data_IF_325642364199
#
_entry.id   IF_325642364199
#
_cell.length_a   1.000
_cell.length_b   1.000
_cell.length_c   1.000
_cell.angle_alpha   90.00
_cell.angle_beta   90.00
_cell.angle_gamma   90.00
#
_symmetry.space_group_name_H-M   'P 1'
#
loop_
_entity.id
_entity.type
_entity.pdbx_description
1 polymer ?
#
# COMPACT_ATOMS: atom_id res chain seq x y z
N UNK A 1 -2.81 -26.54 -15.40
CA UNK A 1 -2.87 -25.23 -14.59
C UNK A 1 -2.93 -25.35 -13.46
N UNK A 2 -2.04 -25.55 -12.54
CA UNK A 2 -1.87 -25.82 -11.09
C UNK A 2 -2.02 -24.65 -10.38
N UNK A 3 -3.30 -24.09 -9.62
CA UNK A 3 -3.15 -23.05 -8.77
C UNK A 3 -2.17 -23.34 -7.93
N UNK A 4 -1.15 -22.63 -7.48
CA UNK A 4 -0.37 -22.72 -6.30
C UNK A 4 -1.40 -22.94 -4.88
N UNK A 5 -1.14 -23.40 -4.33
CA UNK A 5 -1.84 -23.57 -2.93
C UNK A 5 -1.72 -22.34 -2.05
N UNK A 6 -2.59 -21.48 -1.48
CA UNK A 6 -2.90 -20.20 -0.82
C UNK A 6 -1.58 -20.75 0.46
N UNK A 7 -0.52 -19.65 0.54
CA UNK A 7 0.54 -19.94 1.87
C UNK A 7 -0.53 -19.77 3.16
N UNK A 8 -0.40 -21.01 4.04
CA UNK A 8 -1.15 -21.28 4.88
C UNK A 8 -0.55 -20.11 6.19
N UNK A 9 -1.48 -19.81 7.23
CA UNK A 9 -1.19 -19.52 8.77
C UNK A 9 -0.20 -18.09 8.72
N UNK A 10 -1.14 -17.29 8.93
CA UNK A 10 -0.65 -15.87 10.32
C UNK A 10 -1.14 -16.22 11.30
N UNK A 11 -0.12 -15.98 12.05
CA UNK A 11 -1.01 -15.67 13.73
C UNK A 11 -2.34 -14.67 13.85
N UNK A 12 -3.54 -14.48 13.85
CA UNK A 12 -4.33 -14.09 14.47
C UNK A 12 -5.78 -14.32 13.80
N UNK A 13 -6.70 -14.76 14.92
CA UNK A 13 -7.96 -15.49 14.73
C UNK A 13 -8.39 -14.57 13.68
N UNK A 14 -9.54 -14.79 12.66
CA UNK A 14 -9.81 -14.40 11.44
C UNK A 14 -11.52 -13.64 12.59
N UNK A 15 -10.95 -12.10 12.16
CA UNK A 15 -12.04 -11.68 12.37
C UNK A 15 -13.48 -11.73 11.88
N UNK A 16 -14.57 -11.69 12.33
CA UNK A 16 -15.35 -12.08 11.54
C UNK A 16 -15.79 -10.71 10.62
N UNK A 17 -15.96 -10.99 9.42
CA UNK A 17 -16.04 -9.99 8.04
C UNK A 17 -14.35 -9.82 7.50
N UNK A 18 -13.58 -10.46 7.46
CA UNK A 18 -12.32 -10.24 7.13
C UNK A 18 -11.23 -8.94 7.79
N UNK A 19 -9.96 -9.14 7.40
CA UNK A 19 -8.76 -8.21 8.31
C UNK A 19 -9.41 -6.75 7.27
N UNK A 20 -9.17 -6.16 8.35
CA UNK A 20 -9.44 -4.74 8.16
C UNK A 20 -8.34 -3.39 8.79
N UNK A 21 -8.14 -2.72 8.17
CA UNK A 21 -6.95 -1.62 8.47
C UNK A 21 -7.77 -0.21 8.82
N UNK A 22 -8.06 0.21 9.65
CA UNK A 22 -8.73 1.63 9.95
C UNK A 22 -8.01 2.81 10.75
N UNK A 23 -8.38 3.57 10.23
CA UNK A 23 -8.15 4.93 10.89
C UNK A 23 -9.12 5.62 11.20
N UNK A 24 -9.34 6.18 12.47
CA UNK A 24 -10.58 7.04 13.23
C UNK A 24 -10.24 8.41 13.46
N UNK A 25 -11.18 9.30 13.64
CA UNK A 25 -10.82 11.10 13.66
C UNK A 25 -9.20 11.10 13.73
N UNK A 26 -8.58 11.20 12.50
CA UNK A 26 -7.23 11.68 12.86
C UNK A 26 -7.17 12.88 12.84
N UNK A 27 -6.08 13.29 13.48
CA UNK A 27 -5.50 15.00 14.01
C UNK A 27 -4.19 15.25 13.75
N UNK A 28 -4.16 15.92 13.34
CA UNK A 28 -2.29 16.79 13.29
C UNK A 28 -2.66 18.05 13.04
N UNK A 29 -1.56 18.84 13.58
CA UNK A 29 -0.99 19.98 13.71
C UNK A 29 0.19 20.23 13.34
N UNK A 30 0.96 21.32 12.84
CA UNK A 30 2.45 21.35 12.88
C UNK A 30 2.22 23.15 12.98
N UNK A 31 2.70 23.27 14.75
CA UNK A 31 2.82 24.78 15.30
C UNK A 31 1.12 25.01 15.34
N UNK A 32 0.91 26.34 15.01
CA UNK A 32 -0.17 26.64 14.64
C UNK A 32 -1.29 26.42 13.27
N UNK A 33 -0.51 25.68 12.76
CA UNK A 33 -1.51 25.31 11.55
C UNK A 33 -2.04 23.80 11.93
N UNK A 34 -3.07 23.79 12.04
CA UNK A 34 -4.09 21.78 11.83
C UNK A 34 -3.55 21.59 10.64
N UNK A 35 -3.55 20.76 9.66
CA UNK A 35 -3.04 19.94 8.63
C UNK A 35 -4.28 18.71 8.50
N UNK A 36 -4.49 17.82 9.22
CA UNK A 36 -5.68 16.91 9.63
C UNK A 36 -6.92 17.50 10.79
N UNK A 37 -8.02 17.73 10.49
CA UNK A 37 -8.67 18.00 11.54
C UNK A 37 -9.80 17.10 12.12
N UNK A 38 -10.00 15.89 10.63
CA UNK A 38 -11.01 15.02 11.50
C UNK A 38 -10.99 13.96 10.18
N UNK A 39 -10.04 12.90 9.89
CA UNK A 39 -9.84 12.11 8.92
C UNK A 39 -10.04 10.73 9.51
N UNK A 40 -11.30 10.36 9.27
CA UNK A 40 -11.52 8.57 9.57
C UNK A 40 -11.64 8.22 7.67
N UNK A 41 -10.77 6.78 7.52
CA UNK A 41 -11.10 5.79 6.71
C UNK A 41 -10.79 4.62 6.76
N UNK A 42 -10.46 3.53 5.83
CA UNK A 42 -11.05 2.15 6.31
C UNK A 42 -10.42 1.39 5.07
N UNK A 43 -9.85 0.39 5.08
CA UNK A 43 -9.29 -0.51 4.18
C UNK A 43 -9.33 -2.16 4.58
N UNK A 44 -10.17 -3.10 3.70
CA UNK A 44 -10.58 -4.37 4.24
C UNK A 44 -9.84 -5.09 2.89
N UNK A 45 -9.29 -6.37 3.57
CA UNK A 45 -8.80 -7.49 2.94
C UNK A 45 -8.84 -7.36 1.29
N UNK A 46 -7.95 -7.47 -0.02
CA UNK A 46 -8.81 -7.89 -1.32
C UNK A 46 -9.44 -6.43 -1.69
N UNK A 47 -9.30 -5.11 -1.22
CA UNK A 47 -9.92 -4.16 -1.39
C UNK A 47 -8.88 -2.49 -1.66
N UNK A 48 -9.05 -2.14 -2.77
CA UNK A 48 -7.86 -1.00 -3.61
C UNK A 48 -9.09 0.09 -2.94
N UNK A 49 -8.49 0.91 -2.21
CA UNK A 49 -9.10 2.11 -1.41
C UNK A 49 -7.66 3.37 -2.11
N UNK A 50 -8.40 4.36 -2.31
CA UNK A 50 -7.79 5.65 -2.79
C UNK A 50 -7.99 6.29 -1.95
N UNK A 51 -7.14 7.21 -1.40
CA UNK A 51 -6.88 8.75 -0.65
C UNK A 51 -5.87 9.69 -1.56
N UNK A 52 -7.59 10.86 -1.96
CA UNK A 52 -7.41 11.59 -3.28
C UNK A 52 -8.13 13.07 -2.20
N UNK A 53 -7.88 14.02 -3.19
CA UNK A 53 -8.30 15.41 -2.87
C UNK A 53 -6.87 16.37 -3.72
N UNK A 54 -7.18 17.61 -3.20
CA UNK A 54 -6.45 18.87 -3.63
C UNK A 54 -4.96 18.69 -2.69
N UNK A 55 -4.01 19.64 -3.54
CA UNK A 55 -2.83 19.88 -2.58
C UNK A 55 -3.29 20.70 -1.70
N UNK A 56 -2.19 20.06 -0.63
CA UNK A 56 -2.45 20.65 0.98
C UNK A 56 -3.69 20.32 1.66
N UNK A 57 -4.53 19.35 1.40
CA UNK A 57 -5.87 18.65 1.91
C UNK A 57 -5.44 18.13 3.13
N UNK A 58 -4.19 17.18 3.51
CA UNK A 58 -3.39 16.50 4.39
C UNK A 58 -3.72 15.01 4.19
N UNK A 59 -3.80 14.86 2.84
CA UNK A 59 -3.33 13.56 1.87
C UNK A 59 -2.05 12.53 2.94
N UNK A 60 -1.22 13.27 2.27
CA UNK A 60 0.37 12.61 3.21
C UNK A 60 0.30 12.74 4.07
N UNK A 61 0.00 13.82 5.50
CA UNK A 61 -0.04 13.80 6.15
C UNK A 61 -0.55 12.60 6.94
N UNK A 62 -1.83 11.92 6.51
CA UNK A 62 -2.90 11.29 7.09
C UNK A 62 -2.50 9.65 6.65
N UNK A 63 -2.18 9.66 5.27
CA UNK A 63 -1.53 8.32 4.66
C UNK A 63 -0.04 8.29 5.96
N UNK A 64 0.67 9.27 6.08
CA UNK A 64 1.93 9.02 6.62
C UNK A 64 1.48 8.86 8.07
N UNK A 65 0.56 9.29 8.94
CA UNK A 65 -0.04 8.73 10.16
C UNK A 65 0.06 7.09 10.19
N UNK A 66 -1.22 6.81 9.27
CA UNK A 66 -1.24 5.57 9.18
C UNK A 66 -0.13 4.16 8.93
N UNK A 67 0.84 4.81 7.91
CA UNK A 67 1.92 4.42 7.97
C UNK A 67 2.94 4.03 8.73
N UNK A 68 2.49 5.06 10.02
CA UNK A 68 3.19 5.39 11.45
C UNK A 68 4.91 5.72 11.25
N UNK A 69 5.32 6.93 10.09
CA UNK A 69 5.99 7.54 9.86
C UNK A 69 6.16 9.55 10.53
N UNK A 70 4.78 9.60 10.51
CA UNK A 70 4.18 10.77 11.48
C UNK A 70 3.20 10.18 12.79
N UNK A 71 3.52 11.08 13.56
CA UNK A 71 2.56 10.84 15.17
C UNK A 71 1.37 11.11 14.69
N UNK A 72 -0.06 11.12 15.01
CA UNK A 72 -1.43 11.64 15.10
C UNK A 72 -1.18 12.21 16.48
N UNK A 73 -1.95 13.57 16.57
CA UNK A 73 -2.05 14.53 17.46
C UNK A 73 -3.47 13.69 18.50
N UNK A 74 -3.87 13.33 17.40
CA UNK A 74 -5.47 12.72 18.20
C UNK A 74 -6.02 11.31 17.01
N UNK A 75 -6.90 10.70 17.43
CA UNK A 75 -8.01 9.86 16.65
C UNK A 75 -6.85 8.16 16.89
N UNK A 76 -7.65 7.15 16.38
CA UNK A 76 -6.68 5.94 16.69
C UNK A 76 -7.02 5.37 15.10
N UNK A 77 -5.37 4.07 15.36
CA UNK A 77 -5.70 3.61 13.99
C UNK A 77 -5.17 2.41 14.42
N UNK A 78 -6.13 1.11 14.08
CA UNK A 78 -6.08 -0.19 14.30
C UNK A 78 -5.46 -1.13 13.19
N UNK A 79 -5.44 -1.93 13.32
CA UNK A 79 -5.38 -3.27 12.41
C UNK A 79 -5.80 -4.52 13.11
N UNK A 80 -7.40 -5.01 12.55
CA UNK A 80 -8.01 -6.15 12.86
C UNK A 80 -8.45 -5.70 14.62
N UNK A 81 -9.16 -4.62 14.97
CA UNK A 81 -9.39 -4.25 15.79
C UNK A 81 -7.86 -3.70 17.15
N UNK A 82 -6.78 -4.38 16.61
CA UNK A 82 -5.25 -3.78 17.54
C UNK A 82 -5.20 -2.52 17.50
N UNK A 83 -4.89 -1.70 18.42
CA UNK A 83 -4.42 -0.38 18.32
C UNK A 83 -3.05 -0.48 17.56
N UNK A 84 -2.34 0.22 16.48
CA UNK A 84 -1.50 0.48 16.38
C UNK A 84 -0.72 1.95 15.89
N UNK A 85 -1.51 2.81 16.29
CA UNK A 85 -0.95 4.66 16.26
C UNK A 85 -0.01 4.87 17.67
N UNK A 86 0.55 3.90 18.38
CA UNK A 86 1.43 4.52 18.88
C UNK A 86 2.73 3.51 17.96
N UNK A 87 2.58 2.69 17.65
CA UNK A 87 3.74 1.78 17.09
C UNK A 87 4.72 2.26 15.86
N UNK A 88 5.84 2.37 15.95
CA UNK A 88 6.66 2.25 15.20
C UNK A 88 6.59 1.42 13.58
N UNK A 89 6.76 2.24 12.67
CA UNK A 89 6.73 1.12 11.36
C UNK A 89 7.24 0.07 11.62
N UNK A 90 8.00 -0.35 11.92
CA UNK A 90 8.56 -1.63 11.68
C UNK A 90 8.34 -2.76 12.65
N UNK A 91 7.12 -2.47 13.67
CA UNK A 91 6.28 -2.94 14.47
C UNK A 91 4.79 -3.67 13.88
N UNK A 92 4.54 -2.23 12.69
CA UNK A 92 3.33 -2.77 12.04
C UNK A 92 3.41 -3.17 11.30
N UNK A 93 4.87 -3.13 10.59
CA UNK A 93 4.98 -4.36 9.39
C UNK A 93 5.31 -5.80 9.81
N UNK A 94 5.29 -5.91 11.42
CA UNK A 94 5.34 -7.42 11.81
C UNK A 94 3.89 -7.84 11.96
N UNK A 95 3.25 -6.64 12.40
CA UNK A 95 1.47 -6.83 12.06
C UNK A 95 0.65 -6.56 10.66
N UNK A 96 1.38 -6.87 9.80
CA UNK A 96 0.65 -7.45 8.19
C UNK A 96 0.73 -5.48 7.35
N UNK A 97 1.47 -4.65 7.88
CA UNK A 97 0.93 -3.66 7.17
C UNK A 97 2.52 -3.07 6.17
N UNK A 98 2.68 -3.24 5.00
CA UNK A 98 3.81 -2.53 4.41
C UNK A 98 3.63 -1.38 3.63
N UNK A 99 4.56 -0.82 3.33
CA UNK A 99 5.12 0.65 2.71
C UNK A 99 5.91 0.58 1.43
N UNK A 100 5.50 1.29 0.23
CA UNK A 100 6.09 1.29 -0.75
C UNK A 100 6.06 3.01 -1.21
N UNK A 101 7.79 3.71 -0.88
CA UNK A 101 7.38 4.92 -1.44
C UNK A 101 7.13 5.22 -2.14
N UNK A 102 7.24 6.49 -2.68
CA UNK A 102 7.46 7.56 -4.20
C UNK A 102 8.60 6.97 -4.67
N UNK A 103 9.61 7.41 -3.87
CA UNK A 103 10.68 7.11 -4.18
C UNK A 103 11.64 5.53 -4.61
N UNK A 104 12.28 5.65 -5.17
CA UNK A 104 13.14 3.55 -5.39
C UNK A 104 13.79 3.44 -3.84
N UNK A 105 13.43 2.39 -3.01
CA UNK A 105 13.47 2.12 -2.07
C UNK A 105 14.39 0.95 -2.26
N UNK A 106 14.99 0.36 -3.41
CA UNK A 106 15.58 -0.72 -3.83
C UNK A 106 17.23 -0.57 -3.49
N UNK A 107 17.76 -1.98 -2.78
CA UNK A 107 19.23 -1.75 -2.53
C UNK A 107 19.57 -2.33 -3.48
N UNK A 108 20.62 -0.86 -4.04
CA UNK A 108 20.85 -0.22 -5.38
C UNK A 108 22.09 -1.06 -5.33
N UNK A 109 23.07 -1.61 -4.67
CA UNK A 109 24.13 -2.46 -4.56
C UNK A 109 23.99 -4.36 -4.73
N UNK A 110 22.87 -4.59 -4.82
CA UNK A 110 22.46 -6.21 -4.39
C UNK A 110 21.91 -6.37 -5.55
N UNK A 111 21.75 -7.50 -5.58
CA UNK A 111 21.36 -8.52 -7.38
C UNK A 111 19.99 -8.39 -6.83
N UNK A 112 18.93 -8.26 -7.52
CA UNK A 112 17.40 -8.93 -7.59
C UNK A 112 16.86 -9.75 -6.79
N UNK A 113 17.58 -11.24 -6.60
CA UNK A 113 17.46 -12.05 -5.26
C UNK A 113 17.95 -11.86 -4.11
N UNK A 114 19.20 -10.81 -3.68
CA UNK A 114 19.86 -10.49 -2.89
C UNK A 114 18.95 -9.51 -1.88
N UNK A 115 17.91 -8.76 -2.81
CA UNK A 115 16.68 -7.34 -2.96
C UNK A 115 16.08 -8.22 -1.70
N UNK A 116 15.34 -9.01 -2.42
CA UNK A 116 14.32 -10.08 -1.74
C UNK A 116 15.08 -10.74 -1.12
N UNK A 117 15.75 -11.73 -0.93
CA UNK A 117 16.39 -12.34 0.34
C UNK A 117 16.78 -11.87 1.31
N UNK A 118 17.14 -10.68 1.44
CA UNK A 118 17.58 -10.04 2.22
C UNK A 118 16.71 -9.36 3.37
N UNK A 119 15.06 -9.09 2.66
CA UNK A 119 13.97 -9.28 3.73
C UNK A 119 13.61 -10.54 4.01
N UNK A 120 13.50 -12.11 3.16
CA UNK A 120 13.07 -13.07 3.64
C UNK A 120 14.08 -13.40 4.93
N UNK A 121 14.93 -13.38 5.05
CA UNK A 121 16.17 -13.33 6.16
C UNK A 121 15.69 -12.68 7.69
N UNK A 122 15.05 -11.69 7.57
CA UNK A 122 14.21 -11.14 8.91
C UNK A 122 12.86 -11.87 9.10
N UNK A 123 12.33 -12.82 8.19
CA UNK A 123 11.22 -13.28 8.54
C UNK A 123 10.87 -14.67 9.30
N UNK A 124 9.84 -15.00 10.20
CA UNK A 124 9.81 -16.48 10.77
C UNK A 124 9.00 -16.91 10.32
N UNK A 125 9.08 -18.50 10.32
CA UNK A 125 7.97 -19.71 10.27
C UNK A 125 6.88 -19.51 11.03
N UNK A 126 6.61 -20.34 10.79
CA UNK A 126 4.79 -20.37 12.07
C UNK A 126 5.24 -20.86 13.72
N UNK A 127 6.36 -21.00 13.98
CA UNK A 127 6.86 -21.22 14.98
C UNK A 127 7.50 -20.29 15.74
N UNK A 128 7.95 -19.07 15.10
CA UNK A 128 8.32 -18.08 15.78
C UNK A 128 9.93 -18.42 15.53
N UNK A 129 10.56 -19.32 14.43
CA UNK A 129 12.11 -19.39 14.27
C UNK A 129 12.11 -19.00 12.86
N UNK A 130 13.49 -17.97 12.71
CA UNK A 130 13.99 -17.97 11.50
C UNK A 130 13.86 -19.28 10.37
N UNK A 131 13.28 -18.43 8.97
CA UNK A 131 12.91 -19.68 8.05
C UNK A 131 14.27 -20.11 7.67
N UNK A 132 14.16 -21.55 7.74
CA UNK A 132 14.67 -22.88 7.33
C UNK A 132 15.52 -22.08 5.69
N UNK A 133 16.56 -22.76 5.41
CA UNK A 133 17.42 -22.65 4.06
C UNK A 133 16.31 -22.87 2.75
N UNK A 134 15.27 -23.99 3.11
CA UNK A 134 15.02 -24.39 2.01
C UNK A 134 13.32 -23.85 1.91
N UNK A 135 12.90 -23.37 2.58
CA UNK A 135 11.79 -22.79 2.93
C UNK A 135 12.06 -21.21 2.70
N UNK A 136 13.01 -20.65 2.65
CA UNK A 136 13.62 -19.17 2.28
C UNK A 136 13.94 -19.47 0.65
N UNK A 137 14.60 -20.38 0.29
CA UNK A 137 14.38 -20.30 -1.26
C UNK A 137 13.48 -20.89 -1.93
N UNK A 138 12.70 -21.48 -1.81
CA UNK A 138 11.08 -21.90 -2.12
C UNK A 138 10.31 -20.54 -2.01
N UNK A 139 9.99 -19.63 -1.20
CA UNK A 139 9.48 -18.20 -1.19
C UNK A 139 9.98 -17.54 -1.82
N UNK A 140 11.74 -17.32 -2.10
CA UNK A 140 12.66 -16.58 -2.83
C UNK A 140 11.65 -16.53 -4.49
N UNK A 141 11.89 -17.67 -4.99
CA UNK A 141 11.65 -18.32 -5.94
C UNK A 141 10.41 -17.95 -6.53
N UNK A 142 9.29 -18.18 -5.60
CA UNK A 142 7.79 -17.90 -5.62
C UNK A 142 7.43 -16.49 -6.22
N UNK A 143 8.03 -15.63 -5.04
CA UNK A 143 8.07 -14.31 -5.40
C UNK A 143 8.66 -13.58 -7.03
N UNK A 144 10.05 -14.20 -6.91
CA UNK A 144 10.33 -13.69 -7.91
C UNK A 144 10.13 -14.16 -9.44
N UNK A 145 8.94 -15.22 -9.76
CA UNK A 145 8.13 -15.57 -10.34
C UNK A 145 7.11 -15.41 -10.65
N UNK A 146 6.39 -14.61 -9.76
CA UNK A 146 4.86 -14.12 -9.64
C UNK A 146 5.13 -12.79 -10.04
N UNK A 147 6.16 -12.15 -9.43
CA UNK A 147 6.44 -10.78 -10.62
C UNK A 147 7.42 -10.75 -11.55
N UNK A 148 7.66 -11.76 -12.08
CA UNK A 148 7.69 -11.93 -13.37
C UNK A 148 9.30 -11.58 -13.55
N UNK A 149 10.30 -11.48 -12.70
CA UNK A 149 11.71 -10.79 -12.42
C UNK A 149 12.60 -12.27 -12.06
N UNK A 150 12.30 -13.48 -12.08
CA UNK A 150 12.93 -14.28 -11.87
C UNK A 150 14.25 -14.98 -13.26
N UNK A 151 13.89 -14.47 -14.45
CA UNK A 151 15.39 -14.21 -15.53
C UNK A 151 15.77 -13.27 -14.86
N UNK A 152 15.78 -12.19 -14.12
CA UNK A 152 16.70 -11.33 -13.61
C UNK A 152 17.42 -11.31 -12.30
N UNK A 153 17.12 -12.36 -12.02
CA UNK A 153 17.60 -12.84 -10.41
C UNK A 153 18.95 -12.27 -9.55
N UNK A 154 20.17 -12.05 -11.13
CA UNK A 154 21.65 -12.32 -10.53
C UNK A 154 21.90 -11.00 -11.23
N UNK A 155 20.65 -10.40 -11.92
CA UNK A 155 21.05 -8.87 -12.45
C UNK A 155 21.44 -7.63 -11.21
N UNK A 156 22.25 -6.88 -11.26
CA UNK A 156 22.54 -5.89 -10.35
C UNK A 156 21.51 -4.76 -10.55
N UNK A 157 20.62 -4.79 -9.40
CA UNK A 157 19.40 -3.16 -9.39
C UNK A 157 19.27 -2.77 -9.99
N UNK A 158 21.07 -2.19 -10.42
CA UNK A 158 21.08 -0.54 -10.53
C UNK A 158 21.27 -0.43 -12.34
N UNK A 159 20.77 -1.90 -13.12
CA UNK A 159 20.79 -2.42 -14.32
C UNK A 159 19.31 -2.35 -14.76
N UNK A 160 18.33 -2.29 -13.83
CA UNK A 160 17.07 -2.83 -14.07
C UNK A 160 16.35 -1.29 -14.69
N UNK A 161 15.28 -1.33 -15.44
CA UNK A 161 14.18 -0.32 -16.09
C UNK A 161 13.48 -0.15 -14.46
N UNK A 162 12.35 0.80 -14.88
CA UNK A 162 11.78 1.91 -13.93
C UNK A 162 10.90 0.59 -13.64
N UNK A 163 10.23 -0.33 -14.43
CA UNK A 163 9.03 -0.96 -13.92
C UNK A 163 9.60 -2.53 -13.67
N UNK A 164 10.74 -2.96 -14.26
CA UNK A 164 11.41 -3.70 -12.95
C UNK A 164 11.64 -3.75 -12.09
N UNK A 165 12.65 -2.27 -11.53
CA UNK A 165 12.62 -2.20 -10.45
C UNK A 165 11.62 -2.39 -9.45
N UNK A 166 10.45 -1.71 -9.96
CA UNK A 166 9.69 -1.62 -9.11
C UNK A 166 8.57 -3.01 -8.90
N UNK A 167 8.92 -3.84 -10.12
CA UNK A 167 8.53 -5.55 -9.51
C UNK A 167 8.98 -5.61 -8.48
N UNK A 168 10.60 -5.74 -8.35
CA UNK A 168 11.54 -6.03 -7.24
C UNK A 168 11.14 -5.47 -6.16
N UNK A 169 10.98 -3.64 -5.68
CA UNK A 169 10.22 -3.60 -4.63
C UNK A 169 9.18 -4.33 -3.89
N UNK A 170 7.91 -4.31 -4.66
CA UNK A 170 6.81 -5.11 -4.78
C UNK A 170 7.35 -6.25 -4.09
N UNK A 171 8.01 -7.15 -4.72
CA UNK A 171 8.29 -8.57 -4.09
C UNK A 171 8.88 -8.75 -2.77
N UNK A 172 9.84 -7.52 -2.54
CA UNK A 172 10.55 -7.13 -1.20
C UNK A 172 9.05 -7.08 -0.33
N UNK A 173 7.85 -5.99 -0.66
CA UNK A 173 7.25 -5.85 0.00
C UNK A 173 6.90 -7.32 0.51
N UNK A 174 6.16 -7.95 -0.58
CA UNK A 174 5.49 -9.22 -0.24
C UNK A 174 6.13 -10.40 0.26
N UNK A 175 7.93 -10.21 0.55
CA UNK A 175 8.32 -11.06 1.37
C UNK A 175 7.90 -10.90 2.82
N UNK A 176 7.31 -9.88 3.46
CA UNK A 176 6.88 -9.52 5.27
C UNK A 176 5.82 -10.02 5.17
N UNK A 177 4.96 -11.04 3.97
CA UNK A 177 3.51 -11.52 3.73
C UNK A 177 2.42 -10.52 4.56
N UNK A 178 2.53 -9.36 3.71
CA UNK A 178 1.32 -8.12 4.11
C UNK A 178 0.08 -8.19 3.97
N UNK A 179 -0.94 -7.80 5.64
CA UNK A 179 -2.29 -7.85 4.62
C UNK A 179 -2.96 -6.93 4.31
N UNK A 180 -1.62 -5.41 4.50
CA UNK A 180 -2.27 -4.05 3.93
C UNK A 180 -0.85 -3.81 3.14
N UNK A 181 -1.07 -3.32 2.02
CA UNK A 181 0.31 -2.46 1.19
C UNK A 181 -0.58 -1.14 1.07
N UNK A 182 0.81 -0.22 1.50
CA UNK A 182 -0.01 1.51 1.35
C UNK A 182 1.14 1.72 0.19
N UNK A 183 0.55 2.11 -0.94
CA UNK A 183 1.22 3.18 -1.80
C UNK A 183 1.27 4.26 -1.93
N UNK A 184 2.77 5.08 -2.09
CA UNK A 184 2.95 6.51 -2.02
C UNK A 184 3.04 6.86 -3.27
N UNK A 185 1.87 7.51 -4.23
CA UNK A 185 1.93 8.50 -5.28
C UNK A 185 2.91 7.27 -6.24
N UNK A 186 1.84 5.88 -6.43
CA UNK A 186 2.40 5.39 -7.22
C UNK A 186 2.82 5.30 -8.83
N UNK A 187 2.11 6.35 -9.13
CA UNK A 187 1.95 6.73 -11.04
C UNK A 187 2.54 7.96 -11.10
N UNK A 188 3.25 8.65 -10.08
CA UNK A 188 3.68 10.06 -10.43
C UNK A 188 5.24 9.51 -11.63
N UNK A 189 5.22 10.37 -11.97
CA UNK A 189 5.98 10.99 -12.78
C UNK A 189 6.78 9.44 -13.81
N UNK A 190 5.62 8.74 -14.05
CA UNK A 190 5.81 7.50 -15.12
C UNK A 190 5.18 7.77 -16.41
N UNK A 191 5.35 6.95 -17.13
CA UNK A 191 4.57 6.94 -18.56
C UNK A 191 3.41 6.05 -18.18
N UNK A 192 2.62 6.08 -19.42
CA UNK A 192 1.34 5.47 -19.93
C UNK A 192 1.35 4.21 -19.70
N UNK A 193 2.51 3.44 -20.58
CA UNK A 193 2.57 1.65 -20.31
C UNK A 193 3.48 1.26 -18.97
N UNK A 194 4.08 2.35 -18.26
CA UNK A 194 4.38 1.99 -17.10
C UNK A 194 3.21 1.91 -16.14
N UNK A 195 1.96 2.54 -15.95
CA UNK A 195 0.72 2.64 -15.56
C UNK A 195 0.05 1.94 -15.55
N UNK A 196 -0.13 1.01 -16.62
CA UNK A 196 -0.36 0.01 -16.94
C UNK A 196 -0.33 -1.47 -15.90
N UNK A 197 1.57 -1.36 -16.39
CA UNK A 197 2.10 -2.06 -15.16
C UNK A 197 1.52 -2.19 -14.15
N UNK A 198 1.55 -1.09 -13.58
CA UNK A 198 1.80 -0.93 -11.99
C UNK A 198 0.21 -1.09 -11.85
N UNK A 199 -1.43 -0.89 -12.74
CA UNK A 199 -2.61 -1.45 -12.26
C UNK A 199 -2.41 -2.82 -12.37
N UNK A 200 -1.85 -3.17 -13.05
CA UNK A 200 -2.21 -5.00 -13.23
C UNK A 200 -1.07 -5.26 -11.94
N UNK A 201 -0.10 -5.09 -11.01
CA UNK A 201 0.30 -5.39 -10.15
C UNK A 201 -0.77 -5.59 -9.01
N UNK A 202 -1.39 -3.54 -8.97
CA UNK A 202 -2.19 -3.85 -7.75
C UNK A 202 -3.27 -4.36 -7.85
N UNK A 203 -4.08 -4.90 -9.14
CA UNK A 203 -4.94 -6.03 -9.47
C UNK A 203 -4.39 -7.30 -8.78
N UNK A 204 -2.99 -7.49 -9.13
CA UNK A 204 -2.88 -8.63 -8.49
C UNK A 204 -2.60 -9.01 -7.39
N UNK A 205 -2.46 -7.91 -6.26
CA UNK A 205 -2.28 -7.80 -4.70
C UNK A 205 -3.87 -7.93 -4.11
N UNK A 206 -4.70 -6.99 -4.86
CA UNK A 206 -5.90 -7.75 -4.93
C UNK A 206 -6.55 -8.91 -4.69
N UNK A 207 -6.04 -9.48 -6.11
CA UNK A 207 -6.54 -10.74 -6.21
C UNK A 207 -6.15 -11.75 -5.17
N UNK A 208 -4.90 -11.42 -4.44
CA UNK A 208 -4.40 -12.26 -3.22
C UNK A 208 -4.70 -11.87 -1.90
N UNK A 209 -5.73 -11.11 -2.10
CA UNK A 209 -6.71 -10.83 -1.03
C UNK A 209 -5.82 -9.79 -0.21
N UNK A 210 -5.10 -8.66 -0.41
CA UNK A 210 -4.32 -8.05 0.24
C UNK A 210 -4.83 -6.59 0.11
N UNK A 211 -5.08 -5.59 0.81
CA UNK A 211 -5.59 -4.83 0.78
C UNK A 211 -4.78 -3.52 0.61
N UNK A 212 -5.09 -2.29 0.10
CA UNK A 212 -4.17 -1.41 -0.91
C UNK A 212 -4.70 -0.28 -0.82
N UNK A 213 -4.12 0.59 0.02
CA UNK A 213 -4.33 1.84 0.24
C UNK A 213 -3.11 2.65 -0.72
N UNK A 214 -3.86 3.66 -1.49
CA UNK A 214 -3.49 4.68 -2.71
C UNK A 214 -3.39 5.98 -2.33
N UNK A 215 -2.53 6.54 -2.14
CA UNK A 215 -2.45 8.07 -2.51
C UNK A 215 -1.66 8.56 -4.25
N UNK A 216 -2.64 9.71 -4.63
CA UNK A 216 -1.92 10.09 -5.99
C UNK A 216 -2.28 11.30 -6.16
N UNK A 217 -1.73 11.97 -7.15
CA UNK A 217 -2.16 13.16 -8.25
C UNK A 217 -2.71 12.47 -9.26
N UNK A 218 -2.75 11.46 -9.75
CA UNK A 218 -3.17 10.82 -11.14
C UNK A 218 -4.59 10.83 -10.65
N UNK A 219 -5.71 11.57 -10.54
CA UNK A 219 -6.83 11.00 -10.03
C UNK A 219 -7.90 10.15 -10.96
N UNK A 220 -7.46 10.32 -12.37
CA UNK A 220 -8.20 8.94 -13.49
C UNK A 220 -7.42 7.80 -13.00
N UNK A 221 -6.26 7.53 -13.24
CA UNK A 221 -5.79 6.35 -13.17
C UNK A 221 -5.67 5.32 -11.58
N UNK A 222 -6.15 6.10 -10.53
CA UNK A 222 -6.81 5.73 -9.46
C UNK A 222 -7.52 5.66 -9.17
N UNK A 223 -8.86 6.39 -9.46
CA UNK A 223 -10.02 5.84 -9.52
C UNK A 223 -10.17 5.07 -10.07
N UNK A 224 -9.66 4.73 -11.35
CA UNK A 224 -9.73 3.42 -12.55
C UNK A 224 -9.44 2.54 -11.89
N UNK A 225 -9.04 1.62 -10.55
CA UNK A 225 -8.39 0.53 -9.98
C UNK A 225 -9.01 0.82 -8.53
N UNK A 226 -9.69 1.78 -8.33
CA UNK A 226 -10.09 1.60 -7.03
C UNK A 226 -11.58 0.88 -6.40
N UNK A 227 -11.89 0.45 -5.33
CA UNK A 227 -13.14 0.03 -5.27
C UNK A 227 -13.75 0.87 -4.74
N UNK A 228 -13.31 1.59 -3.75
CA UNK A 228 -13.67 3.12 -2.95
C UNK A 228 -12.79 4.23 -2.93
N UNK A 229 -12.88 5.01 -3.02
CA UNK A 229 -12.43 6.32 -2.48
C UNK A 229 -12.91 7.08 -1.56
N UNK A 230 -11.48 8.00 -1.00
CA UNK A 230 -11.77 9.15 0.15
C UNK A 230 -11.51 10.50 -0.75
N UNK A 231 -12.28 11.38 -0.62
CA UNK A 231 -11.89 12.32 -1.06
C UNK A 231 -11.42 13.35 0.43
N UNK A 232 -10.11 13.98 0.38
CA UNK A 232 -9.93 14.78 1.96
C UNK A 232 -9.87 16.14 0.70
N UNK A 233 -10.28 17.01 1.66
CA UNK A 233 -10.55 18.50 1.24
C UNK A 233 -10.37 19.26 2.66
N UNK A 234 -9.47 20.18 3.23
CA UNK A 234 -8.99 21.14 4.01
C UNK A 234 -9.11 20.07 5.43
N UNK A 235 -8.13 19.08 5.29
CA UNK A 235 -8.22 18.38 6.85
C UNK A 235 -8.81 17.38 7.03
N UNK A 236 -10.19 17.73 6.06
CA UNK A 236 -11.29 16.21 6.13
C UNK A 236 -11.98 15.29 5.46
N UNK A 237 -12.41 14.29 5.58
CA UNK A 237 -12.98 14.10 4.37
C UNK A 237 -14.68 14.51 4.09
N UNK A 238 -14.48 15.20 2.41
CA UNK A 238 -15.25 15.82 2.13
C UNK A 238 -16.04 14.47 1.51
N UNK A 239 -15.98 13.52 0.74
CA UNK A 239 -16.77 12.87 0.10
C UNK A 239 -16.01 11.10 0.89
N UNK A 240 -16.64 10.13 0.50
CA UNK A 240 -16.40 8.72 -0.07
C UNK A 240 -17.09 7.83 -0.31
N UNK A 241 -16.99 7.22 -1.34
CA UNK A 241 -17.97 6.01 -2.23
C UNK A 241 -17.19 4.91 -3.15
N UNK A 242 -17.73 4.90 -4.23
CA UNK A 242 -17.40 4.05 -5.37
C UNK A 242 -16.45 5.46 -6.31
N UNK A 243 -16.10 4.95 -7.13
CA UNK A 243 -14.95 6.03 -8.26
C UNK A 243 -16.74 6.63 -8.99
N UNK A 244 -17.54 5.68 -8.81
CA UNK A 244 -18.66 6.81 -9.60
C UNK A 244 -19.49 7.31 -8.89
N UNK A 245 -19.50 6.92 -7.93
CA UNK A 245 -20.21 8.00 -7.02
C UNK A 245 -19.45 9.35 -6.22
N UNK A 246 -18.12 9.01 -5.97
CA UNK A 246 -16.93 10.69 -6.36
C UNK A 246 -17.17 11.08 -7.49
N UNK A 247 -17.07 10.72 -8.73
CA UNK A 247 -17.11 11.31 -9.93
C UNK A 247 -18.70 12.39 -10.02
N UNK A 248 -19.33 11.78 -9.83
CA UNK A 248 -20.86 12.39 -9.85
C UNK A 248 -21.12 13.39 -8.19
N UNK A 249 -20.39 13.37 -7.76
CA UNK A 249 -20.47 13.99 -6.33
C UNK A 249 -20.27 15.83 -6.63
N UNK A 250 -20.99 16.76 -6.51
CA UNK A 250 -20.94 18.10 -6.89
C UNK A 250 -20.22 18.95 -6.42
N UNK A 251 -19.81 18.46 -4.99
CA UNK A 251 -18.78 19.16 -3.90
C UNK A 251 -17.38 18.80 -4.73
N UNK A 252 -17.11 17.24 -5.06
CA UNK A 252 -15.98 16.72 -5.00
C UNK A 252 -15.29 17.32 -6.69
N UNK A 253 -16.58 17.40 -7.56
CA UNK A 253 -16.34 18.33 -8.94
C UNK A 253 -15.85 19.68 -8.66
N UNK A 254 -16.57 20.95 -7.62
CA UNK A 254 -16.59 21.72 -7.42
C UNK A 254 -15.30 22.14 -7.35
N UNK A 255 -14.77 21.37 -6.18
CA UNK A 255 -13.27 21.22 -4.96
C UNK A 255 -12.23 20.82 -5.56
N UNK A 256 -12.05 19.81 -6.78
CA UNK A 256 -10.98 18.68 -6.82
C UNK A 256 -11.04 18.71 -8.40
N UNK A 257 -12.33 17.70 -8.63
CA UNK A 257 -11.69 17.17 -10.06
C UNK A 257 -12.50 18.32 -11.40
N UNK A 258 -13.06 19.35 -10.96
CA UNK A 258 -13.53 20.48 -11.67
C UNK A 258 -14.53 19.63 -12.80
N UNK A 259 -15.49 20.75 -13.38
CA UNK A 259 -16.83 20.40 -13.97
C UNK A 259 -17.01 19.66 -15.08
N UNK A 260 -15.85 19.38 -15.85
CA UNK A 260 -15.27 18.47 -17.57
C UNK A 260 -14.78 17.52 -16.85
N UNK A 261 -14.14 16.89 -15.22
CA UNK A 261 -13.48 15.48 -15.76
C UNK A 261 -14.66 14.30 -16.37
N UNK A 262 -14.06 13.67 -16.70
CA UNK A 262 -14.77 12.60 -17.33
C UNK A 262 -13.51 11.00 -17.19
N UNK A 263 -13.98 9.92 -16.32
CA UNK A 263 -13.21 9.27 -16.51
C UNK A 263 -12.60 7.93 -17.48
#
# INVERSE_FOLDING_TARGET
MTVAAPLAGLPGDPVPGGSRLEARHLRKAYGSRTVVKDVSLSVQKGEVVGLLGPNGAGKTTSFYMIVGLVRADGGDISIDGQPVGNLPIHRRSRLGLSYLPQEASIFRKLTVQENVRAVLELQEDAQGRPLGKVELEERLEALLADLRVDHLRDSPALALSGGERRRVEIARALATQPRFILLDEPFAGIDPIAVIEIQRIIGFLKERGIGVLITDHNVRETLGICDHAFIISDGNVLAQGTPEEIVENADVRRVYLGEHFRM
#
